data_IF_292744492730
#
_entry.id   IF_292744492730
#
_cell.length_a   1.000
_cell.length_b   1.000
_cell.length_c   1.000
_cell.angle_alpha   90.00
_cell.angle_beta   90.00
_cell.angle_gamma   90.00
#
_symmetry.space_group_name_H-M   'P 1'
#
loop_
_entity.id
_entity.type
_entity.pdbx_description
1 polymer ?
#
# COMPACT_ATOMS: atom_id res chain seq x y z
N UNK A 1 -21.33 36.82 -26.68
CA UNK A 1 -21.89 35.26 -25.97
C UNK A 1 -20.63 34.96 -26.67
N UNK A 2 -19.12 34.50 -25.66
CA UNK A 2 -18.18 33.93 -25.22
C UNK A 2 -18.18 33.40 -24.05
N UNK A 3 -18.65 32.64 -24.00
CA UNK A 3 -18.20 31.84 -22.58
C UNK A 3 -16.80 30.57 -22.49
N UNK A 4 -16.04 31.15 -22.00
CA UNK A 4 -14.66 30.96 -21.68
C UNK A 4 -14.79 29.60 -21.08
N UNK A 5 -14.71 28.11 -21.56
CA UNK A 5 -14.70 27.04 -20.28
C UNK A 5 -13.23 26.65 -20.06
N UNK A 6 -12.76 27.65 -19.21
CA UNK A 6 -11.42 27.51 -18.43
C UNK A 6 -11.94 26.26 -17.24
N UNK A 7 -11.78 25.28 -18.24
CA UNK A 7 -11.75 24.02 -17.19
C UNK A 7 -10.55 24.11 -16.36
N UNK A 8 -10.73 23.89 -14.79
CA UNK A 8 -9.56 24.24 -13.82
C UNK A 8 -9.55 22.39 -14.41
N UNK A 9 -7.69 22.45 -14.67
CA UNK A 9 -7.05 21.49 -14.89
C UNK A 9 -6.35 21.95 -13.81
N UNK A 10 -6.70 21.06 -12.67
CA UNK A 10 -6.13 21.23 -11.34
C UNK A 10 -4.35 20.48 -11.79
N UNK A 11 -3.57 20.69 -12.49
CA UNK A 11 -2.16 20.16 -12.58
C UNK A 11 -1.67 19.73 -11.00
N UNK A 12 -2.41 18.33 -10.80
CA UNK A 12 -1.84 17.43 -9.74
C UNK A 12 -0.29 17.19 -10.46
N UNK A 13 0.42 18.13 -9.33
CA UNK A 13 2.06 18.11 -9.43
C UNK A 13 2.36 16.32 -9.89
N UNK A 14 3.55 16.65 -10.72
CA UNK A 14 4.49 15.13 -10.77
C UNK A 14 4.78 13.87 -9.57
N UNK A 15 4.18 13.75 -9.52
CA UNK A 15 3.78 12.17 -8.37
C UNK A 15 5.11 11.42 -8.56
N UNK A 16 5.32 9.99 -7.48
CA UNK A 16 6.89 9.66 -7.93
C UNK A 16 5.56 8.55 -7.90
N UNK A 17 6.33 7.25 -8.69
CA UNK A 17 6.12 6.24 -9.46
C UNK A 17 6.62 5.44 -8.10
N UNK A 18 5.32 4.82 -7.37
CA UNK A 18 5.26 3.70 -6.51
C UNK A 18 4.97 2.25 -7.53
N UNK A 19 5.66 0.91 -6.96
CA UNK A 19 5.67 -0.43 -7.09
C UNK A 19 5.48 -0.87 -6.51
N UNK A 20 4.54 -2.03 -6.26
CA UNK A 20 4.46 -3.05 -5.16
C UNK A 20 5.01 -4.59 -5.92
N UNK A 21 5.27 -4.93 -4.58
CA UNK A 21 6.48 -6.06 -4.83
C UNK A 21 5.64 -7.12 -4.06
N UNK A 22 5.88 -8.53 -4.01
CA UNK A 22 5.27 -9.45 -3.12
C UNK A 22 6.44 -11.15 -3.04
N UNK A 23 6.67 -11.77 -2.05
CA UNK A 23 7.05 -12.94 -2.75
C UNK A 23 6.25 -13.50 -1.32
N UNK A 24 5.98 -14.85 -1.82
CA UNK A 24 5.06 -15.66 -0.79
C UNK A 24 3.68 -14.70 -0.09
N UNK A 25 3.64 -14.91 1.05
CA UNK A 25 2.75 -14.29 1.78
C UNK A 25 2.93 -12.74 2.47
N UNK A 26 4.27 -11.97 2.04
CA UNK A 26 4.37 -10.85 2.27
C UNK A 26 4.83 -10.36 0.79
N UNK A 27 4.37 -8.31 1.27
CA UNK A 27 4.67 -7.80 0.24
C UNK A 27 5.18 -6.37 0.93
N UNK A 28 5.41 -5.83 0.00
CA UNK A 28 6.63 -4.42 0.40
C UNK A 28 6.32 -3.38 -0.87
N UNK A 29 6.72 -2.23 -0.43
CA UNK A 29 6.92 -1.15 -2.01
C UNK A 29 8.16 -0.57 -2.52
N UNK A 30 8.15 -0.17 -3.74
CA UNK A 30 9.67 0.64 -3.64
C UNK A 30 8.94 1.88 -4.16
N UNK A 31 9.47 3.13 -4.03
CA UNK A 31 9.26 4.65 -4.47
C UNK A 31 10.43 5.16 -5.83
N UNK A 32 9.94 6.04 -6.71
CA UNK A 32 10.68 5.90 -8.18
C UNK A 32 11.17 4.72 -8.87
N UNK A 33 11.85 4.48 -9.41
CA UNK A 33 12.60 3.58 -10.17
C UNK A 33 13.88 2.81 -9.40
N UNK A 34 13.40 2.58 -8.02
CA UNK A 34 14.07 1.95 -7.52
C UNK A 34 14.18 0.25 -7.60
N UNK A 35 14.75 -0.68 -7.66
CA UNK A 35 15.05 -2.24 -7.61
C UNK A 35 14.12 -2.70 -6.49
N UNK A 36 13.83 -3.79 -6.37
CA UNK A 36 13.73 -4.57 -5.36
C UNK A 36 14.00 -5.55 -5.38
N UNK A 37 15.47 -5.86 -4.90
CA UNK A 37 16.10 -7.29 -5.13
C UNK A 37 16.56 -8.03 -3.69
N UNK A 38 16.48 -9.02 -3.64
CA UNK A 38 16.88 -10.30 -2.71
C UNK A 38 17.72 -11.69 -3.08
N UNK A 39 18.66 -11.18 -3.23
CA UNK A 39 20.00 -11.70 -3.47
C UNK A 39 19.64 -13.96 -3.44
N UNK A 40 18.26 -14.11 -3.23
CA UNK A 40 17.91 -15.54 -3.24
C UNK A 40 16.51 -15.56 -3.45
N UNK A 41 15.56 -14.47 -3.87
CA UNK A 41 14.39 -14.61 -4.12
C UNK A 41 14.09 -14.30 -5.39
N UNK A 42 12.71 -15.09 -5.69
CA UNK A 42 12.11 -14.59 -6.86
C UNK A 42 11.35 -13.50 -6.24
N UNK A 43 11.26 -11.98 -6.20
CA UNK A 43 10.40 -10.91 -6.16
C UNK A 43 9.27 -10.65 -7.22
N UNK A 44 7.58 -10.27 -7.42
CA UNK A 44 7.27 -10.35 -8.38
C UNK A 44 6.56 -8.83 -8.38
N UNK A 45 7.13 -8.30 -8.95
CA UNK A 45 6.12 -6.87 -9.62
C UNK A 45 5.20 -7.15 -9.75
N UNK A 46 3.75 -6.87 -8.78
CA UNK A 46 2.84 -6.99 -8.91
C UNK A 46 1.78 -5.63 -9.70
N UNK A 47 2.02 -4.52 -9.27
CA UNK A 47 1.40 -3.21 -10.28
C UNK A 47 2.42 -2.02 -9.99
N UNK A 48 2.10 -0.93 -10.55
CA UNK A 48 2.59 0.44 -10.52
C UNK A 48 1.08 1.42 -9.86
N UNK A 49 1.61 2.01 -9.16
CA UNK A 49 0.54 3.37 -8.97
C UNK A 49 1.69 4.78 -8.72
N UNK A 50 0.67 5.60 -7.62
CA UNK A 50 1.55 7.12 -7.66
C UNK A 50 1.23 7.20 -6.19
N UNK A 51 2.13 8.36 -5.80
CA UNK A 51 1.81 8.83 -4.51
C UNK A 51 0.69 9.89 -4.29
N UNK A 52 0.36 10.08 -5.20
CA UNK A 52 -0.64 11.40 -5.39
C UNK A 52 -1.65 10.89 -6.10
N UNK A 53 -3.50 11.51 -5.84
CA UNK A 53 -4.14 11.01 -6.87
C UNK A 53 -3.78 11.42 -8.33
N UNK A 54 -4.09 10.25 -9.12
CA UNK A 54 -3.98 10.56 -10.75
C UNK A 54 -5.90 10.38 -11.06
N UNK A 55 -6.16 11.06 -12.64
CA UNK A 55 -7.01 9.57 -12.94
C UNK A 55 -7.26 8.81 -13.18
N UNK A 56 -8.63 8.48 -12.42
CA UNK A 56 -8.82 6.65 -12.41
C UNK A 56 -8.72 5.82 -11.83
N UNK A 57 -7.22 6.39 -10.76
CA UNK A 57 -6.83 5.82 -9.75
C UNK A 57 -7.66 5.86 -8.05
N UNK A 58 -7.18 5.00 -7.49
CA UNK A 58 -7.88 5.29 -6.34
C UNK A 58 -7.03 5.14 -5.07
N UNK A 59 -7.31 5.37 -3.94
CA UNK A 59 -6.40 5.13 -2.71
C UNK A 59 -6.13 3.42 -2.30
N UNK A 60 -5.17 2.90 -2.09
CA UNK A 60 -4.99 0.85 -1.71
C UNK A 60 -4.33 1.94 -0.47
N UNK A 61 -5.24 0.99 0.86
CA UNK A 61 -4.71 0.84 1.98
C UNK A 61 -4.47 -0.29 2.33
N UNK A 62 -3.79 -0.64 3.10
CA UNK A 62 -3.09 -1.66 4.05
C UNK A 62 -3.52 -1.73 5.29
N UNK A 63 -5.00 -2.25 6.27
CA UNK A 63 -5.63 -1.93 7.35
C UNK A 63 -5.42 -3.39 7.78
N UNK A 64 -4.90 -2.86 9.58
CA UNK A 64 -4.71 -4.37 9.93
C UNK A 64 -5.44 -4.55 11.19
N UNK A 65 -6.67 -5.16 11.85
CA UNK A 65 -7.03 -4.76 12.94
C UNK A 65 -7.14 -6.22 13.61
N UNK A 66 -6.64 -6.63 14.81
CA UNK A 66 -6.44 -7.60 16.07
C UNK A 66 -5.67 -9.04 15.02
N UNK A 67 -4.69 -9.27 14.18
CA UNK A 67 -4.33 -10.09 13.66
C UNK A 67 -4.87 -10.33 11.87
N UNK A 68 -6.33 -9.70 11.79
CA UNK A 68 -6.86 -9.74 10.26
C UNK A 68 -6.55 -8.69 9.73
N UNK A 69 -5.99 -8.66 8.66
CA UNK A 69 -5.50 -7.92 7.45
C UNK A 69 -6.52 -7.63 6.54
N UNK A 70 -6.35 -6.40 5.52
CA UNK A 70 -7.33 -5.67 4.60
C UNK A 70 -6.33 -5.24 3.55
N UNK A 71 -6.31 -5.29 2.29
CA UNK A 71 -5.83 -4.40 1.58
C UNK A 71 -6.63 -4.57 0.04
N UNK A 72 -7.16 -2.75 0.34
CA UNK A 72 -8.13 -2.40 -0.81
C UNK A 72 -8.62 -0.63 -0.88
N UNK A 73 -9.45 -0.21 -1.57
CA UNK A 73 -9.52 0.77 -1.45
C UNK A 73 -10.73 1.72 -0.93
N UNK A 74 -11.67 0.54 0.10
CA UNK A 74 -12.80 0.60 1.16
C UNK A 74 -11.76 1.30 2.62
N UNK A 75 -11.30 2.33 3.30
CA UNK A 75 -11.15 2.84 4.02
C UNK A 75 -11.54 2.20 5.68
N UNK A 76 -13.15 1.90 5.32
CA UNK A 76 -13.89 1.17 6.83
C UNK A 76 -14.19 -0.27 6.50
N UNK A 77 -13.14 -0.69 6.03
CA UNK A 77 -13.85 -2.33 5.85
C UNK A 77 -13.77 -3.33 7.15
N UNK A 78 -12.89 -2.65 7.93
CA UNK A 78 -13.06 -3.59 8.93
C UNK A 78 -14.09 -2.22 10.44
N UNK A 79 -15.03 -1.16 9.82
CA UNK A 79 -15.87 -0.67 10.84
C UNK A 79 -16.73 -1.17 11.18
N UNK A 80 -17.05 -1.32 12.18
CA UNK A 80 -18.86 -2.08 12.54
C UNK A 80 -19.53 -1.11 11.92
N UNK A 81 -21.08 -1.80 11.39
CA UNK A 81 -22.27 -1.55 10.56
C UNK A 81 -22.46 -0.77 12.07
N UNK A 82 -23.27 -0.16 12.45
CA UNK A 82 -23.64 0.05 13.86
C UNK A 82 -25.12 1.25 13.42
N UNK A 83 -25.61 1.38 12.41
CA UNK A 83 -26.75 1.69 11.88
C UNK A 83 -26.75 3.48 11.79
N UNK A 84 -26.12 3.72 12.49
CA UNK A 84 -25.75 5.32 13.14
C UNK A 84 -25.05 6.08 12.82
N UNK A 85 -24.03 5.42 12.89
CA UNK A 85 -22.69 6.58 12.83
C UNK A 85 -21.53 5.40 12.76
N UNK A 86 -20.74 5.83 12.02
CA UNK A 86 -19.42 5.39 11.75
C UNK A 86 -18.22 5.72 12.65
N UNK A 87 -17.90 4.28 13.08
CA UNK A 87 -16.50 4.97 14.38
C UNK A 87 -15.06 3.97 13.45
N UNK A 88 -14.80 5.30 12.76
CA UNK A 88 -13.34 4.62 12.20
C UNK A 88 -11.92 4.49 12.95
N UNK A 89 -11.90 4.42 14.77
CA UNK A 89 -11.23 4.36 15.60
C UNK A 89 -11.49 2.68 16.30
N UNK A 90 -12.75 1.96 16.19
CA UNK A 90 -13.21 1.00 16.31
C UNK A 90 -13.64 -0.63 15.07
N UNK A 91 -12.63 -1.50 15.87
CA UNK A 91 -13.06 -2.65 15.02
C UNK A 91 -14.50 -3.18 15.30
N UNK A 92 -14.19 -3.68 13.87
CA UNK A 92 -15.53 -4.51 14.11
C UNK A 92 -15.57 -5.73 15.11
N UNK A 93 -16.20 -6.03 15.60
CA UNK A 93 -16.71 -7.33 16.54
C UNK A 93 -15.22 -7.37 17.57
N UNK A 94 -14.55 -5.82 18.06
CA UNK A 94 -13.30 -6.66 18.74
C UNK A 94 -13.90 -5.49 20.03
N UNK A 95 -13.31 -5.46 21.06
CA UNK A 95 -13.00 -4.22 22.59
C UNK A 95 -13.02 -3.10 21.66
N UNK A 96 -13.57 -2.53 22.64
CA UNK A 96 -13.36 -1.02 22.25
C UNK A 96 -11.79 -0.39 22.20
N UNK A 97 -11.17 -1.04 23.26
CA UNK A 97 -9.79 -0.53 23.15
C UNK A 97 -8.93 -0.88 22.29
N UNK A 98 -9.16 -1.89 20.95
CA UNK A 98 -8.82 -2.35 19.70
C UNK A 98 -8.95 -1.02 18.53
N UNK A 99 -7.79 -0.97 17.97
CA UNK A 99 -7.81 0.40 17.11
C UNK A 99 -7.17 -0.17 15.87
N UNK A 100 -7.78 0.13 14.65
CA UNK A 100 -7.53 -0.55 13.15
C UNK A 100 -6.12 0.53 13.18
N UNK A 101 -5.02 -0.19 12.56
CA UNK A 101 -4.13 0.86 11.74
C UNK A 101 -3.76 0.69 10.41
N UNK A 102 -3.99 2.28 9.95
CA UNK A 102 -4.01 2.55 8.74
C UNK A 102 -2.77 2.63 8.00
N UNK A 103 -2.51 2.50 6.58
CA UNK A 103 -1.21 2.66 5.89
C UNK A 103 -1.60 3.01 4.53
N UNK A 104 -1.73 3.68 4.18
CA UNK A 104 -1.94 4.33 2.55
C UNK A 104 -0.56 3.90 1.84
N UNK A 105 -0.63 2.47 0.58
CA UNK A 105 0.55 2.50 0.21
C UNK A 105 0.55 2.98 -1.20
N UNK A 106 -0.46 4.31 -1.39
CA UNK A 106 -0.73 4.78 -2.83
C UNK A 106 -2.07 5.10 -3.58
N UNK A 107 -1.84 5.44 -4.90
CA UNK A 107 -3.06 5.63 -5.74
C UNK A 107 -2.59 4.42 -6.79
N UNK A 108 -3.22 3.71 -6.79
CA UNK A 108 -3.38 2.56 -8.27
C UNK A 108 -4.50 2.49 -8.88
N UNK A 109 -4.56 2.14 -10.03
CA UNK A 109 -5.65 1.40 -10.86
C UNK A 109 -6.15 0.03 -9.88
N UNK A 110 -7.02 0.35 -9.25
CA UNK A 110 -7.08 -1.26 -8.85
C UNK A 110 -7.80 -2.35 -9.31
N UNK A 111 -8.08 -2.21 -10.61
CA UNK A 111 -7.95 -3.45 -11.52
C UNK A 111 -6.73 -4.28 -11.84
N UNK A 112 -5.85 -3.58 -11.75
CA UNK A 112 -4.39 -3.99 -12.33
C UNK A 112 -3.45 -4.57 -10.93
N UNK A 113 -3.84 -4.31 -9.82
CA UNK A 113 -3.17 -4.80 -8.55
C UNK A 113 -3.41 -6.02 -8.21
N UNK A 114 -3.48 -7.42 -8.72
CA UNK A 114 -3.69 -8.67 -8.13
C UNK A 114 -4.09 -9.08 -6.89
N UNK A 115 -4.52 -10.04 -6.44
CA UNK A 115 -5.08 -10.20 -5.01
C UNK A 115 -4.44 -9.78 -4.18
N UNK A 116 -3.85 -8.85 -3.21
CA UNK A 116 -3.06 -8.73 -2.28
C UNK A 116 -3.94 -9.35 -0.67
N UNK A 117 -5.08 -9.57 -0.63
CA UNK A 117 -5.54 -10.24 0.60
C UNK A 117 -4.90 -11.37 1.01
N UNK A 118 -5.08 -11.39 2.19
CA UNK A 118 -3.97 -12.00 3.03
C UNK A 118 -2.86 -12.03 3.18
N UNK A 119 -2.17 -11.46 2.37
CA UNK A 119 -0.76 -10.89 2.44
C UNK A 119 -0.47 -9.62 3.50
N UNK A 120 0.75 -10.07 4.09
CA UNK A 120 1.50 -8.76 5.09
C UNK A 120 1.74 -7.80 4.59
N UNK A 121 1.92 -6.70 4.90
CA UNK A 121 2.44 -5.46 4.32
C UNK A 121 4.14 -5.45 4.81
N UNK A 122 5.21 -5.34 4.71
CA UNK A 122 6.69 -5.37 5.57
C UNK A 122 7.22 -4.24 4.51
N UNK A 123 7.53 -3.20 5.72
CA UNK A 123 8.15 -1.65 5.10
C UNK A 123 9.41 -1.94 4.95
N UNK A 124 10.46 -2.50 5.20
CA UNK A 124 11.69 -2.82 5.05
C UNK A 124 11.90 -4.16 4.05
N UNK A 125 10.64 -4.44 3.23
CA UNK A 125 10.34 -5.65 2.25
C UNK A 125 11.82 -5.93 1.14
N UNK A 126 11.79 -4.23 0.64
CA UNK A 126 12.73 -3.95 -0.48
C UNK A 126 13.78 -3.25 -0.08
N UNK A 127 13.99 -3.22 1.07
CA UNK A 127 15.32 -2.35 2.04
C UNK A 127 16.71 -3.83 1.81
N UNK A 128 17.88 -3.16 1.05
CA UNK A 128 19.12 -4.06 0.93
C UNK A 128 19.71 -3.95 1.96
N UNK A 129 19.63 -4.44 2.68
CA UNK A 129 20.42 -5.16 3.76
C UNK A 129 20.95 -6.38 3.36
N UNK A 130 22.29 -6.24 2.49
CA UNK A 130 22.89 -7.26 2.50
C UNK A 130 24.19 -6.69 3.27
N UNK A 131 24.50 -7.38 4.47
CA UNK A 131 25.70 -7.64 4.86
C UNK A 131 26.11 -9.18 5.24
N UNK A 132 26.98 -9.33 4.01
CA UNK A 132 28.06 -10.27 3.83
C UNK A 132 29.00 -10.50 5.02
N UNK A 133 28.32 -11.27 6.00
CA UNK A 133 29.49 -11.57 7.35
C UNK A 133 30.50 -12.49 6.71
N UNK A 134 31.54 -11.45 5.73
CA UNK A 134 32.98 -11.96 5.98
C UNK A 134 33.59 -12.41 7.52
N UNK A 135 33.33 -12.83 7.98
CA UNK A 135 34.28 -13.07 9.47
C UNK A 135 35.41 -13.31 8.68
N UNK A 136 36.50 -12.93 8.80
CA UNK A 136 38.09 -13.23 8.24
C UNK A 136 38.47 -14.34 8.48
N UNK A 137 38.61 -15.43 8.61
CA UNK A 137 38.82 -17.02 9.17
C UNK A 137 40.51 -16.50 8.85
N UNK A 138 41.50 -16.31 9.38
CA UNK A 138 42.97 -16.55 8.97
C UNK A 138 43.55 -17.80 9.61
N UNK A 139 44.47 -18.18 9.30
CA UNK A 139 45.31 -19.33 9.27
C UNK A 139 45.71 -19.99 10.69
#
# INVERSE_FOLDING_TARGET
>A
NVYSTDVLSAEFGEGDLIQLHFYDDVFGATIGHESCWKDAINVITLCSGSTIPEEGSKPLYYITCNGHSYVGDDAYNFIPDTGDKLKPHICANEDISVRPIFKLLGYFDTANCADLSGKTYVDDFCSTTMSPTQSPHMP
#
